data_IF_238048039586
#
_entry.id   IF_238048039586
#
_cell.length_a   1.000
_cell.length_b   1.000
_cell.length_c   1.000
_cell.angle_alpha   90.00
_cell.angle_beta   90.00
_cell.angle_gamma   90.00
#
_symmetry.space_group_name_H-M   'P 1'
#
loop_
_entity.id
_entity.type
_entity.pdbx_description
1 polymer ?
#
# COMPACT_ATOMS: atom_id res chain seq x y z
N UNK A 1 4.16 8.40 -13.06
CA UNK A 1 3.95 6.61 -12.80
C UNK A 1 2.61 5.99 -12.88
N UNK A 2 3.27 4.59 -13.00
CA UNK A 2 1.92 3.70 -13.37
C UNK A 2 1.09 3.29 -11.95
N UNK A 3 1.64 3.63 -11.25
CA UNK A 3 0.86 3.13 -9.95
C UNK A 3 0.65 4.46 -8.90
N UNK A 4 -1.06 4.09 -8.37
CA UNK A 4 -1.45 4.69 -7.32
C UNK A 4 -2.29 4.14 -5.89
N UNK A 5 -2.28 5.04 -5.46
CA UNK A 5 -3.51 4.81 -4.07
C UNK A 5 -4.56 5.02 -3.79
N UNK A 6 -5.47 4.56 -3.73
CA UNK A 6 -6.98 5.13 -2.93
C UNK A 6 -7.19 5.31 -1.77
N UNK A 7 -7.87 5.73 -1.11
CA UNK A 7 -8.54 5.66 -0.20
C UNK A 7 -9.87 6.08 0.33
N UNK A 8 -10.63 4.80 0.69
CA UNK A 8 -11.57 5.21 0.55
C UNK A 8 -12.84 5.08 2.23
N UNK A 9 -12.85 6.59 2.48
CA UNK A 9 -13.46 6.83 3.42
C UNK A 9 -14.92 7.10 3.81
N UNK A 10 -15.38 6.27 4.85
CA UNK A 10 -16.79 6.11 4.73
C UNK A 10 -17.74 5.16 5.89
N UNK A 11 -18.16 6.02 6.37
CA UNK A 11 -18.91 4.77 7.99
C UNK A 11 -19.44 3.67 7.39
N UNK A 12 -18.72 2.53 7.98
CA UNK A 12 -19.11 1.27 7.59
C UNK A 12 -19.24 0.69 6.60
N UNK A 13 -17.73 0.90 6.19
CA UNK A 13 -16.95 0.65 5.06
C UNK A 13 -16.22 -0.56 6.02
N UNK A 14 -15.68 -2.02 5.44
CA UNK A 14 -14.88 -2.85 5.87
C UNK A 14 -14.32 -3.83 4.72
N UNK A 15 -13.19 -4.27 4.95
CA UNK A 15 -12.74 -4.86 3.87
C UNK A 15 -12.38 -6.60 4.76
N UNK A 16 -11.25 -7.59 4.16
CA UNK A 16 -11.12 -7.07 2.59
C UNK A 16 -12.25 -8.16 1.61
N UNK A 17 -11.41 -7.13 0.11
CA UNK A 17 -12.17 -7.43 -0.74
C UNK A 17 -11.27 -8.31 -1.69
N UNK A 18 -11.90 -8.52 -2.80
CA UNK A 18 -10.97 -9.52 -3.93
C UNK A 18 -10.37 -8.24 -5.36
N UNK A 19 -9.88 -8.31 -5.36
CA UNK A 19 -8.70 -7.20 -6.65
C UNK A 19 -9.49 -7.45 -7.57
N UNK A 20 -9.83 -6.26 -8.97
CA UNK A 20 -10.03 -5.88 -9.80
C UNK A 20 -9.47 -6.84 -10.98
N UNK A 21 -8.12 -7.24 -10.65
CA UNK A 21 -7.41 -7.62 -11.86
C UNK A 21 -7.51 -9.40 -11.81
N UNK A 22 -8.29 -9.60 -13.09
CA UNK A 22 -8.20 -10.93 -12.92
C UNK A 22 -6.96 -12.38 -12.81
N UNK A 23 -5.65 -11.50 -12.90
CA UNK A 23 -4.08 -11.97 -13.27
C UNK A 23 -4.19 -12.82 -14.14
N UNK A 24 -4.88 -12.72 -15.20
CA UNK A 24 -4.85 -13.43 -16.43
C UNK A 24 -4.77 -12.26 -17.82
N UNK A 25 -3.84 -12.37 -18.88
CA UNK A 25 -4.36 -12.08 -19.92
C UNK A 25 -5.48 -12.08 -21.02
N UNK A 26 -6.21 -11.18 -22.07
CA UNK A 26 -7.38 -11.43 -22.01
C UNK A 26 -8.87 -11.75 -21.52
N UNK A 27 -8.70 -11.26 -20.53
CA UNK A 27 -9.79 -11.47 -19.36
C UNK A 27 -10.47 -10.21 -19.12
N UNK A 28 -12.05 -9.77 -18.92
CA UNK A 28 -12.82 -8.74 -18.57
C UNK A 28 -12.24 -8.18 -16.96
N UNK A 29 -12.33 -7.00 -17.03
CA UNK A 29 -11.63 -6.80 -14.95
C UNK A 29 -12.89 -7.11 -14.15
N UNK A 30 -12.59 -7.99 -13.05
CA UNK A 30 -13.44 -8.57 -12.43
C UNK A 30 -13.95 -7.49 -11.59
N UNK A 31 -15.54 -7.31 -11.10
CA UNK A 31 -15.83 -6.80 -10.26
C UNK A 31 -15.51 -7.44 -8.74
N UNK A 32 -14.94 -6.24 -7.92
CA UNK A 32 -14.40 -6.54 -6.54
C UNK A 32 -15.19 -7.19 -5.68
N UNK A 33 -15.51 -8.33 -4.78
CA UNK A 33 -16.56 -8.79 -3.82
C UNK A 33 -15.98 -8.76 -2.93
N UNK A 34 -16.95 -9.07 -1.56
CA UNK A 34 -16.18 -9.10 -0.68
C UNK A 34 -15.80 -10.58 0.36
N UNK A 35 -14.21 -11.01 0.63
CA UNK A 35 -14.55 -12.11 0.84
C UNK A 35 -15.05 -12.64 1.83
N UNK A 36 -15.64 -12.07 2.66
CA UNK A 36 -17.22 -12.73 4.01
C UNK A 36 -18.33 -11.77 3.20
N UNK A 37 -18.77 -12.91 2.16
CA UNK A 37 -20.42 -12.49 1.63
C UNK A 37 -21.53 -12.43 2.29
N UNK A 38 -21.02 -12.32 3.76
CA UNK A 38 -21.93 -12.35 4.68
C UNK A 38 -21.68 -10.73 5.44
N UNK A 39 -20.75 -10.04 5.29
CA UNK A 39 -20.49 -9.02 6.22
C UNK A 39 -20.96 -7.53 5.50
N UNK A 40 -21.93 -7.40 5.51
CA UNK A 40 -22.65 -6.36 5.31
C UNK A 40 -21.89 -4.80 5.11
N UNK A 41 -20.99 -4.81 5.75
CA UNK A 41 -19.88 -3.24 5.79
C UNK A 41 -18.83 -3.67 4.68
N UNK A 42 -18.77 -5.20 4.17
CA UNK A 42 -17.65 -5.30 3.23
C UNK A 42 -18.54 -5.38 2.08
N UNK A 43 -19.50 -5.66 2.15
CA UNK A 43 -20.63 -5.87 0.65
C UNK A 43 -21.01 -3.94 0.29
N UNK A 44 -21.55 -3.28 1.64
CA UNK A 44 -20.99 -1.76 0.97
C UNK A 44 -19.62 -1.24 0.39
N UNK A 45 -18.61 -1.91 1.06
CA UNK A 45 -16.81 -1.48 0.38
C UNK A 45 -17.08 -2.01 -1.07
N UNK A 46 -17.64 -3.09 -1.23
CA UNK A 46 -17.29 -3.46 -2.72
C UNK A 46 -18.69 -2.32 -3.55
N UNK A 47 -19.34 -2.82 -2.98
CA UNK A 47 -20.50 -1.18 -3.88
C UNK A 47 -19.99 -0.09 -4.09
N UNK A 48 -19.34 0.87 -3.15
CA UNK A 48 -18.53 1.94 -3.23
C UNK A 48 -17.45 1.82 -4.06
N UNK A 49 -16.41 0.96 -4.19
CA UNK A 49 -15.20 0.21 -5.20
C UNK A 49 -15.80 0.00 -6.75
N UNK A 50 -17.07 -0.24 -6.56
CA UNK A 50 -17.85 -0.76 -7.96
C UNK A 50 -18.24 0.92 -8.75
N UNK A 51 -19.09 1.48 -7.90
CA UNK A 51 -19.37 2.66 -7.82
C UNK A 51 -18.34 4.09 -8.92
N UNK A 52 -17.13 3.63 -7.80
CA UNK A 52 -15.81 4.68 -8.10
C UNK A 52 -16.02 4.00 -9.80
N UNK A 53 -15.78 2.69 -9.72
CA UNK A 53 -14.43 2.15 -10.83
C UNK A 53 -16.08 2.73 -12.15
N UNK A 54 -17.12 2.78 -12.17
CA UNK A 54 -18.30 2.89 -13.21
C UNK A 54 -17.99 4.31 -13.11
N UNK A 55 -18.02 5.42 -12.36
CA UNK A 55 -17.60 6.49 -12.48
C UNK A 55 -16.52 7.02 -13.35
N UNK A 56 -15.12 6.44 -12.76
CA UNK A 56 -13.87 6.86 -13.41
C UNK A 56 -13.71 6.05 -14.83
N UNK A 57 -14.04 4.72 -15.11
CA UNK A 57 -13.96 4.70 -16.32
C UNK A 57 -13.72 5.22 -17.70
N UNK A 58 -15.00 6.19 -18.05
CA UNK A 58 -15.34 6.75 -18.69
C UNK A 58 -14.54 8.16 -18.86
N UNK A 59 -14.19 8.61 -18.04
CA UNK A 59 -13.36 9.78 -17.58
C UNK A 59 -11.70 9.33 -18.69
N UNK A 60 -11.15 8.11 -18.84
CA UNK A 60 -10.41 7.48 -19.43
C UNK A 60 -10.22 7.16 -20.35
N UNK A 61 -11.66 6.59 -20.95
CA UNK A 61 -11.92 6.51 -22.27
C UNK A 61 -11.13 6.79 -23.53
N UNK A 62 -10.76 7.95 -23.54
CA UNK A 62 -10.31 8.88 -24.47
C UNK A 62 -8.67 8.89 -24.44
N UNK A 63 -7.82 8.01 -23.45
CA UNK A 63 -6.24 8.12 -23.16
C UNK A 63 -5.66 7.53 -23.29
N UNK A 64 -5.81 6.92 -24.38
CA UNK A 64 -4.58 5.49 -25.08
C UNK A 64 -3.70 5.99 -24.79
N UNK A 65 -2.83 5.00 -24.39
CA UNK A 65 -2.90 3.54 -24.48
C UNK A 65 -3.26 3.68 -22.52
N UNK A 66 -3.65 4.67 -21.56
CA UNK A 66 -3.70 4.61 -20.21
C UNK A 66 -4.91 5.15 -19.91
N UNK A 67 -5.93 4.28 -21.33
CA UNK A 67 -7.45 4.20 -21.11
C UNK A 67 -8.34 3.01 -19.65
N UNK A 68 -7.25 2.71 -18.64
CA UNK A 68 -8.41 1.65 -17.42
C UNK A 68 -7.52 1.49 -16.66
N UNK A 69 -7.32 0.69 -15.34
CA UNK A 69 -6.90 0.67 -14.40
C UNK A 69 -7.08 -0.48 -13.88
N UNK A 70 -6.38 -1.19 -12.90
CA UNK A 70 -6.70 -2.03 -11.67
C UNK A 70 -6.49 -1.96 -10.33
N UNK A 71 -7.47 -2.25 -9.57
CA UNK A 71 -6.94 -2.32 -8.26
C UNK A 71 -6.93 -3.58 -7.77
N UNK A 72 -5.95 -3.64 -6.70
CA UNK A 72 -5.15 -4.96 -5.85
C UNK A 72 -5.00 -4.51 -4.49
N UNK A 73 -5.04 -5.06 -3.96
CA UNK A 73 -4.91 -4.99 -2.06
C UNK A 73 -5.65 -4.38 -1.26
N UNK A 74 -7.27 -4.38 -2.00
CA UNK A 74 -8.49 -3.38 -1.23
C UNK A 74 -8.75 -4.24 -0.15
N UNK A 75 -8.48 -3.34 1.26
CA UNK A 75 -8.42 -3.73 2.05
C UNK A 75 -8.63 -2.57 3.66
N UNK A 76 -8.82 -2.76 4.86
CA UNK A 76 -8.27 -1.72 5.67
C UNK A 76 -6.86 -2.00 6.21
N UNK A 77 -6.77 -0.79 6.46
CA UNK A 77 -5.43 -0.68 7.38
C UNK A 77 -5.37 -2.05 8.34
N UNK A 78 -3.92 -2.53 8.49
CA UNK A 78 -4.14 -3.82 9.12
C UNK A 78 -3.42 -3.62 10.28
N UNK A 79 -4.07 -3.97 11.64
CA UNK A 79 -3.30 -4.05 12.96
C UNK A 79 -2.05 -4.66 13.40
N UNK A 80 -1.03 -4.39 12.81
CA UNK A 80 -0.34 -4.92 12.83
C UNK A 80 0.86 -4.41 14.33
N UNK A 81 1.59 -5.42 15.71
CA UNK A 81 2.00 -5.32 16.38
C UNK A 81 3.39 -3.81 15.96
N UNK A 82 3.26 -3.22 17.01
CA UNK A 82 4.57 -2.29 16.17
C UNK A 82 6.15 -2.85 16.36
N UNK A 83 7.10 -2.83 15.39
CA UNK A 83 8.32 -3.55 16.01
C UNK A 83 8.98 -2.88 16.93
N UNK A 84 9.14 -2.04 17.85
CA UNK A 84 9.97 -1.98 18.99
C UNK A 84 8.93 -2.60 20.56
N UNK A 85 7.64 -2.42 20.34
CA UNK A 85 7.03 -3.40 21.16
C UNK A 85 7.42 -5.17 21.09
N UNK A 86 7.66 -5.26 19.86
CA UNK A 86 7.77 -6.96 19.42
C UNK A 86 8.99 -7.36 19.87
N UNK A 87 9.68 -6.57 19.76
CA UNK A 87 11.58 -6.98 19.98
C UNK A 87 11.69 -6.25 21.05
N UNK A 88 11.49 -5.02 21.28
CA UNK A 88 12.35 -4.51 21.95
C UNK A 88 13.47 -3.44 21.43
N UNK A 89 13.06 -3.32 20.49
CA UNK A 89 14.29 -2.32 20.04
C UNK A 89 13.98 -1.02 19.42
N UNK A 90 15.07 -0.25 19.00
CA UNK A 90 14.85 1.24 18.14
C UNK A 90 14.85 0.97 16.87
N UNK A 91 13.70 1.06 16.17
CA UNK A 91 14.47 0.50 14.14
C UNK A 91 14.54 1.59 13.61
N UNK A 92 15.41 1.60 12.71
CA UNK A 92 15.61 2.73 11.85
C UNK A 92 15.26 2.19 10.01
N UNK A 93 14.29 3.22 9.29
CA UNK A 93 14.44 2.81 7.77
C UNK A 93 15.01 3.52 6.91
N UNK A 94 15.86 3.05 6.11
CA UNK A 94 16.70 3.90 5.29
C UNK A 94 16.42 2.94 3.75
N UNK A 95 15.81 3.87 2.94
CA UNK A 95 14.89 3.33 1.91
C UNK A 95 14.99 4.71 0.59
N UNK A 96 15.26 3.90 -0.35
CA UNK A 96 14.53 5.33 -1.47
C UNK A 96 13.29 4.95 -1.74
N UNK A 97 12.69 3.77 -1.98
CA UNK A 97 11.19 3.47 -2.52
C UNK A 97 10.21 3.53 -1.53
N UNK A 98 9.35 4.61 -1.89
CA UNK A 98 7.98 5.38 -1.37
C UNK A 98 7.34 4.03 0.17
N UNK A 99 7.23 2.73 -1.10
CA UNK A 99 6.41 1.64 -0.19
C UNK A 99 7.21 0.74 0.87
N UNK A 100 8.55 0.86 0.65
CA UNK A 100 9.44 0.55 1.80
C UNK A 100 9.44 1.32 3.02
N UNK A 101 9.58 2.71 2.65
CA UNK A 101 9.08 3.89 3.72
C UNK A 101 7.47 4.03 4.47
N UNK A 102 6.76 3.48 3.41
CA UNK A 102 5.18 3.33 3.84
C UNK A 102 5.30 1.95 4.68
N UNK A 103 5.85 0.60 4.41
CA UNK A 103 5.26 -0.26 5.17
C UNK A 103 6.43 -0.04 6.67
N UNK A 104 7.28 0.46 6.78
CA UNK A 104 8.38 0.70 7.94
C UNK A 104 7.51 1.57 9.06
N UNK A 105 6.93 2.49 8.36
CA UNK A 105 6.15 3.04 9.35
C UNK A 105 4.94 2.58 10.13
N UNK A 106 4.32 1.77 9.17
CA UNK A 106 3.26 1.33 9.46
C UNK A 106 3.62 -0.05 11.02
N UNK A 107 4.59 -0.35 10.73
CA UNK A 107 5.21 -1.44 11.58
C UNK A 107 6.44 -0.13 13.06
N UNK A 108 6.53 1.28 12.66
CA UNK A 108 6.75 2.16 13.85
C UNK A 108 7.87 1.68 13.81
N UNK A 109 8.80 1.66 12.63
CA UNK A 109 9.85 1.89 12.23
C UNK A 109 10.45 3.86 12.06
N UNK A 110 11.56 4.27 12.64
CA UNK A 110 11.96 5.75 12.29
C UNK A 110 12.23 5.89 10.83
N UNK A 111 12.02 6.88 10.26
CA UNK A 111 12.49 7.18 8.64
C UNK A 111 13.54 7.84 8.85
N UNK A 112 14.86 7.52 8.41
CA UNK A 112 16.47 7.65 8.75
C UNK A 112 16.79 8.49 7.55
N UNK A 113 17.32 9.66 7.20
CA UNK A 113 17.92 10.34 6.28
C UNK A 113 17.01 10.47 4.91
N UNK A 114 17.63 11.12 3.74
CA UNK A 114 16.70 10.70 2.41
C UNK A 114 17.87 10.62 1.43
N UNK A 115 18.51 9.50 1.59
CA UNK A 115 19.38 8.75 0.60
C UNK A 115 18.95 8.24 -0.71
N UNK A 116 19.65 8.56 -1.66
CA UNK A 116 19.08 8.32 -3.07
C UNK A 116 19.90 6.79 -3.48
N UNK A 117 20.99 6.67 -2.97
CA UNK A 117 21.92 5.84 -3.67
C UNK A 117 22.73 4.98 -2.42
N UNK A 118 23.52 4.09 -3.34
CA UNK A 118 24.06 3.33 -2.11
C UNK A 118 25.19 3.49 -0.82
N UNK A 119 25.92 4.62 -1.40
CA UNK A 119 27.30 5.86 -0.55
C UNK A 119 26.08 6.04 0.28
N UNK A 120 24.90 7.29 0.15
CA UNK A 120 24.50 7.72 0.81
C UNK A 120 23.94 6.89 1.95
N UNK A 121 23.08 5.80 1.65
CA UNK A 121 22.35 4.64 2.67
C UNK A 121 23.58 4.46 3.58
N UNK A 122 24.89 4.06 3.13
CA UNK A 122 25.92 3.32 4.01
C UNK A 122 26.27 4.86 4.68
N UNK A 123 26.05 5.65 4.41
CA UNK A 123 26.65 7.08 5.22
C UNK A 123 25.65 7.35 6.69
N UNK A 124 24.23 7.43 6.08
CA UNK A 124 23.34 7.48 6.86
C UNK A 124 23.32 6.24 8.28
N UNK A 125 23.49 5.12 7.96
CA UNK A 125 23.60 3.94 8.45
C UNK A 125 24.63 4.73 10.08
N UNK A 126 25.78 5.05 9.38
CA UNK A 126 27.08 5.33 9.93
C UNK A 126 26.49 6.58 10.99
N UNK A 127 26.20 7.39 10.52
CA UNK A 127 25.60 8.63 11.35
C UNK A 127 24.75 8.25 12.44
N UNK A 128 24.40 7.92 12.13
CA UNK A 128 23.06 6.83 13.20
C UNK A 128 23.00 5.73 14.07
N UNK A 129 23.93 5.09 13.47
CA UNK A 129 24.50 3.74 14.63
C UNK A 129 24.29 3.75 15.96
N UNK A 130 24.56 4.66 16.48
CA UNK A 130 24.14 4.67 17.92
C UNK A 130 23.16 4.80 18.32
N UNK A 131 22.26 5.52 17.67
CA UNK A 131 20.76 5.96 17.47
C UNK A 131 19.83 4.77 17.92
N UNK A 132 20.19 3.66 16.97
CA UNK A 132 19.06 2.74 16.91
C UNK A 132 19.92 1.31 17.04
N UNK A 133 19.09 0.17 17.28
CA UNK A 133 19.40 -1.00 17.52
C UNK A 133 19.14 -2.37 16.74
N UNK A 134 18.48 -1.54 15.32
CA UNK A 134 18.35 -2.19 14.08
C UNK A 134 18.13 -1.18 12.94
N UNK A 135 18.80 -1.68 11.77
CA UNK A 135 18.35 -1.09 10.17
C UNK A 135 18.04 -1.48 9.45
N UNK A 136 16.66 -1.53 8.99
CA UNK A 136 16.15 -2.23 7.42
C UNK A 136 16.77 -0.81 6.56
N UNK A 137 17.71 -1.82 5.69
CA UNK A 137 18.16 -0.73 4.41
C UNK A 137 17.72 -0.99 3.44
N UNK A 138 17.15 -0.56 2.40
CA UNK A 138 16.64 -1.22 1.29
C UNK A 138 17.04 -0.24 0.10
N UNK A 139 18.65 -0.76 -1.15
CA UNK A 139 18.77 -0.52 -2.35
C UNK A 139 17.78 -0.94 -3.84
N UNK A 140 17.32 -0.25 -4.71
CA UNK A 140 16.44 -0.67 -5.58
C UNK A 140 17.38 0.10 -6.70
#
# INVERSE_FOLDING_TARGET
GHRFVIIFRGVGLAGPLSDTDPHREGLPIAESQPDDPNCAKAQKAAKVVGDFYKAALPLLAGLEPANGFLMRGIAHQPDIPLFPKRYAMRPACIAVYPMYKGLARLVGMDIVGNAQNLEEQAAAVKENWDNYDFFFVHFK
#
